data_IF_673359239634
#
_entry.id   IF_673359239634
#
_cell.length_a   1.000
_cell.length_b   1.000
_cell.length_c   1.000
_cell.angle_alpha   90.00
_cell.angle_beta   90.00
_cell.angle_gamma   90.00
#
_symmetry.space_group_name_H-M   'P 1'
#
loop_
_entity.id
_entity.type
_entity.pdbx_description
1 polymer ?
#
# COMPACT_ATOMS: atom_id res chain seq x y z
N UNK A 1 15.75 16.45 27.16
CA UNK A 1 14.97 15.04 27.50
C UNK A 1 15.15 14.22 26.27
N UNK A 2 15.12 13.19 26.69
CA UNK A 2 14.79 12.13 25.96
C UNK A 2 13.64 11.57 26.29
N UNK A 3 12.51 11.37 25.79
CA UNK A 3 11.49 10.92 26.07
C UNK A 3 10.98 9.18 25.72
N UNK A 4 12.44 8.99 25.17
CA UNK A 4 12.60 7.33 25.50
C UNK A 4 12.95 7.00 26.38
N UNK A 5 13.31 7.86 27.44
CA UNK A 5 13.74 7.45 29.13
C UNK A 5 12.27 7.29 29.95
N UNK A 6 11.20 7.88 29.30
CA UNK A 6 10.07 8.67 30.13
C UNK A 6 8.90 7.48 29.73
N UNK A 7 8.92 7.15 28.55
CA UNK A 7 7.77 6.69 27.76
C UNK A 7 8.32 4.80 27.57
N UNK A 8 7.39 3.90 27.68
CA UNK A 8 8.09 2.43 27.01
C UNK A 8 7.74 2.42 25.81
N UNK A 9 8.83 1.28 25.36
CA UNK A 9 9.05 1.42 23.39
C UNK A 9 7.99 1.18 23.13
N UNK A 10 6.73 0.43 23.49
CA UNK A 10 5.33 0.03 23.23
C UNK A 10 4.66 0.66 23.25
N UNK A 11 4.87 2.15 23.83
CA UNK A 11 3.88 3.30 23.99
C UNK A 11 4.40 3.72 22.46
N UNK A 12 5.40 4.16 22.90
CA UNK A 12 6.06 4.98 21.53
C UNK A 12 6.18 4.23 20.10
N UNK A 13 5.72 3.03 20.32
CA UNK A 13 5.69 2.26 18.46
C UNK A 13 4.31 2.59 18.16
N UNK A 14 3.38 2.32 19.93
CA UNK A 14 1.76 2.88 19.34
C UNK A 14 1.57 4.10 18.77
N UNK A 15 1.96 5.49 19.72
CA UNK A 15 2.19 7.05 18.84
C UNK A 15 2.86 6.78 17.44
N UNK A 16 3.74 6.43 17.09
CA UNK A 16 4.40 6.41 15.52
C UNK A 16 3.69 5.62 14.74
N UNK A 17 2.48 4.20 14.75
CA UNK A 17 1.95 3.53 14.26
C UNK A 17 0.48 4.67 13.94
N UNK A 18 0.08 5.43 15.10
CA UNK A 18 -1.16 6.63 14.76
C UNK A 18 -0.46 7.26 13.86
N UNK A 19 0.19 7.89 13.59
CA UNK A 19 0.79 8.97 12.75
C UNK A 19 0.64 8.91 11.23
N UNK A 20 1.34 9.17 10.82
CA UNK A 20 2.16 8.86 8.96
C UNK A 20 3.08 7.92 8.98
N UNK A 21 3.08 7.80 7.70
CA UNK A 21 4.27 6.33 7.31
C UNK A 21 5.68 7.40 7.53
N UNK A 22 5.09 8.70 6.65
CA UNK A 22 6.32 9.90 6.29
C UNK A 22 6.65 10.46 8.32
N UNK A 23 5.83 10.52 8.96
CA UNK A 23 6.48 10.92 10.19
C UNK A 23 7.27 10.06 10.85
N UNK A 24 6.47 8.89 10.66
CA UNK A 24 7.27 7.54 11.60
C UNK A 24 8.98 7.31 10.57
N UNK A 25 9.33 7.89 9.20
CA UNK A 25 10.20 7.96 9.08
C UNK A 25 11.14 8.72 9.22
N UNK A 26 10.59 10.30 9.56
CA UNK A 26 11.12 11.55 10.08
C UNK A 26 11.37 11.18 11.62
N UNK A 27 10.01 10.34 12.42
CA UNK A 27 10.72 10.11 13.93
C UNK A 27 12.60 9.10 13.74
N UNK A 28 12.34 8.38 12.68
CA UNK A 28 13.66 7.17 12.88
C UNK A 28 14.92 7.82 12.78
N UNK A 29 15.19 8.98 12.17
CA UNK A 29 16.19 9.98 12.03
C UNK A 29 16.27 10.65 13.62
N UNK A 30 16.15 10.83 14.48
CA UNK A 30 15.77 11.10 15.32
C UNK A 30 16.81 10.40 16.46
N UNK A 31 16.83 9.59 16.69
CA UNK A 31 18.01 8.29 17.56
C UNK A 31 17.96 7.36 17.51
N UNK A 32 18.58 6.04 17.75
CA UNK A 32 19.06 5.13 17.43
C UNK A 32 17.65 3.97 18.12
N UNK A 33 17.36 4.79 19.23
CA UNK A 33 16.26 4.25 19.65
C UNK A 33 14.85 4.37 18.75
N UNK A 34 14.98 5.43 18.59
CA UNK A 34 13.74 5.85 17.83
C UNK A 34 13.90 5.15 15.89
N UNK A 35 15.00 4.52 15.68
CA UNK A 35 14.99 4.47 14.72
C UNK A 35 14.48 2.87 14.68
N UNK A 36 15.09 1.86 15.68
CA UNK A 36 14.24 0.68 15.86
C UNK A 36 12.82 0.43 16.13
N UNK A 37 12.51 1.61 17.12
CA UNK A 37 10.70 1.26 17.12
C UNK A 37 9.95 1.72 15.98
N UNK A 38 10.33 2.81 15.26
CA UNK A 38 9.71 3.05 13.90
C UNK A 38 9.77 2.19 13.03
N UNK A 39 11.10 1.25 12.78
CA UNK A 39 11.23 0.41 11.81
C UNK A 39 11.02 -0.82 12.03
N UNK A 40 9.87 -0.92 13.16
CA UNK A 40 9.33 -2.16 13.57
C UNK A 40 8.46 -3.15 13.04
N UNK A 41 7.94 -3.69 13.18
CA UNK A 41 6.79 -4.60 11.81
C UNK A 41 5.57 -4.29 12.20
N UNK A 42 5.34 -3.99 14.19
CA UNK A 42 4.69 -3.43 14.80
C UNK A 42 3.85 -2.23 14.49
N UNK A 43 4.73 -1.63 13.78
CA UNK A 43 4.42 0.17 13.41
C UNK A 43 3.75 0.26 12.12
N UNK A 44 4.48 -0.57 10.71
CA UNK A 44 4.46 -0.71 9.86
C UNK A 44 3.01 -1.92 8.88
N UNK A 45 3.00 -2.71 10.38
CA UNK A 45 1.78 -2.92 9.73
C UNK A 45 0.53 -2.14 9.85
N UNK A 46 0.37 -1.41 10.71
CA UNK A 46 -0.75 -0.40 11.04
C UNK A 46 -0.73 0.57 9.59
N UNK A 47 0.37 0.91 9.58
CA UNK A 47 0.09 1.87 7.85
C UNK A 47 -0.11 1.01 6.57
N UNK A 48 -0.07 -0.61 6.97
CA UNK A 48 -0.66 -1.19 5.48
C UNK A 48 -2.12 -1.17 5.89
N UNK A 49 -2.78 -1.07 4.80
CA UNK A 49 -4.13 -1.51 4.64
C UNK A 49 -4.93 -2.75 5.52
N UNK A 50 -5.85 -2.90 6.31
CA UNK A 50 -5.93 -4.26 6.75
C UNK A 50 -6.91 -5.48 5.87
N UNK A 51 -6.86 -4.96 5.02
CA UNK A 51 -7.06 -6.24 3.72
C UNK A 51 -5.78 -6.53 2.84
N UNK A 52 -4.58 -5.75 3.04
CA UNK A 52 -3.72 -6.33 1.95
C UNK A 52 -3.20 -7.61 2.01
N UNK A 53 -3.00 -8.40 2.66
CA UNK A 53 -3.30 -10.22 2.50
C UNK A 53 -4.26 -10.27 1.62
N UNK A 54 -5.38 -9.87 1.90
CA UNK A 54 -6.18 -10.38 0.65
C UNK A 54 -6.09 -9.91 -0.87
N UNK A 55 -5.79 -8.93 -0.93
CA UNK A 55 -5.30 -8.14 -1.88
C UNK A 55 -4.44 -8.67 -2.64
N UNK A 56 -3.18 -8.78 -2.18
CA UNK A 56 -2.14 -9.86 -2.69
C UNK A 56 -2.73 -10.90 -2.92
N UNK A 57 -3.29 -12.00 -2.10
CA UNK A 57 -3.66 -12.80 -2.18
C UNK A 57 -3.95 -13.19 -3.68
N UNK A 58 -4.90 -12.43 -4.31
CA UNK A 58 -5.93 -12.06 -5.39
C UNK A 58 -5.26 -11.12 -6.61
N UNK A 59 -3.77 -11.12 -6.53
CA UNK A 59 -3.44 -10.13 -7.21
C UNK A 59 -2.46 -11.10 -8.48
N UNK A 60 -2.06 -10.74 -9.39
CA UNK A 60 -0.73 -11.56 -10.22
C UNK A 60 0.41 -11.64 -9.61
N UNK A 61 0.81 -10.71 -8.36
CA UNK A 61 1.70 -10.66 -7.40
C UNK A 61 2.62 -12.15 -6.80
N UNK A 62 3.47 -12.54 -6.76
CA UNK A 62 3.97 -13.50 -6.23
C UNK A 62 3.26 -13.91 -4.54
N UNK A 63 3.49 -15.05 -4.29
CA UNK A 63 3.24 -14.59 -2.14
C UNK A 63 4.26 -14.39 -1.83
N UNK A 64 5.54 -14.67 -2.21
CA UNK A 64 6.64 -14.20 -1.41
C UNK A 64 6.64 -12.51 -0.63
N UNK A 65 5.53 -11.80 -1.65
CA UNK A 65 5.42 -10.31 -0.67
C UNK A 65 5.08 -10.47 0.42
N UNK A 66 4.19 -11.39 0.66
CA UNK A 66 3.64 -11.72 2.24
C UNK A 66 4.50 -11.82 3.13
N UNK A 67 5.85 -12.39 2.68
CA UNK A 67 7.00 -12.89 3.78
C UNK A 67 7.85 -11.84 3.64
N UNK A 68 7.78 -10.46 3.01
CA UNK A 68 8.50 -9.33 3.11
C UNK A 68 8.71 -8.73 5.29
N UNK A 69 9.41 -8.12 5.55
CA UNK A 69 9.31 -7.06 6.02
C UNK A 69 7.87 -5.93 6.04
N UNK A 70 7.06 -5.64 6.96
CA UNK A 70 6.28 -4.64 6.98
C UNK A 70 6.37 -3.34 6.42
N UNK A 71 7.72 -3.12 6.63
CA UNK A 71 8.15 -1.36 5.60
C UNK A 71 8.93 -1.77 4.22
N UNK A 72 9.09 -3.05 4.20
CA UNK A 72 9.78 -3.36 2.90
C UNK A 72 8.56 -3.49 1.68
N UNK A 73 7.44 -4.29 2.45
CA UNK A 73 6.38 -5.03 1.73
C UNK A 73 5.41 -3.72 1.57
N UNK A 74 5.32 -2.45 2.14
CA UNK A 74 4.77 -0.94 2.10
C UNK A 74 5.12 -0.14 0.84
N UNK A 75 6.73 -0.08 0.96
CA UNK A 75 7.49 0.42 -0.21
C UNK A 75 7.26 -0.18 -1.40
N UNK A 76 7.71 -1.67 -1.42
CA UNK A 76 7.05 -2.58 -2.55
C UNK A 76 5.69 -2.21 -3.42
N UNK A 77 4.31 -2.12 -2.29
CA UNK A 77 3.30 -1.79 -2.60
C UNK A 77 3.05 -0.26 -3.30
N UNK A 78 4.04 0.71 -3.04
CA UNK A 78 4.02 1.88 -3.12
C UNK A 78 4.85 1.85 -4.56
N UNK A 79 6.04 1.43 -4.80
CA UNK A 79 6.60 1.67 -6.34
C UNK A 79 6.48 0.59 -7.01
N UNK A 80 6.02 -0.98 -6.53
CA UNK A 80 5.26 -1.42 -8.03
C UNK A 80 3.27 -1.69 -7.92
N UNK A 81 2.95 -0.87 -8.63
CA UNK A 81 1.58 -1.27 -9.05
C UNK A 81 1.21 -2.75 -9.16
N UNK A 82 0.18 -3.64 -8.72
CA UNK A 82 0.16 -4.83 -9.05
C UNK A 82 -1.88 -4.70 -9.95
N UNK A 83 -1.82 -5.73 -10.38
CA UNK A 83 -2.88 -6.12 -10.90
C UNK A 83 -3.80 -6.82 -10.28
N UNK A 84 -4.90 -6.26 -9.93
CA UNK A 84 -6.08 -7.04 -9.30
C UNK A 84 -7.57 -7.02 -10.34
N UNK A 85 -8.32 -7.86 -9.86
CA UNK A 85 -9.42 -8.06 -10.28
C UNK A 85 -9.36 -8.37 -11.76
N UNK A 86 -8.75 -9.68 -12.03
CA UNK A 86 -8.13 -10.05 -13.54
C UNK A 86 -7.36 -9.65 -14.51
N UNK A 87 -7.26 -8.37 -13.84
CA UNK A 87 -6.13 -7.48 -14.78
C UNK A 87 -7.06 -6.39 -14.93
N UNK A 88 -7.97 -6.10 -14.36
CA UNK A 88 -8.71 -4.35 -15.14
C UNK A 88 -8.11 -3.43 -14.10
N UNK A 89 -7.85 -4.20 -12.81
CA UNK A 89 -7.41 -2.89 -11.95
C UNK A 89 -5.96 -3.19 -11.68
N UNK A 90 -5.44 -1.43 -11.28
CA UNK A 90 -4.03 -1.64 -10.88
C UNK A 90 -4.19 -1.37 -9.41
N UNK A 91 -3.54 -1.82 -8.29
CA UNK A 91 -3.63 -1.36 -7.07
C UNK A 91 -1.79 -0.83 -6.84
N UNK A 92 -2.16 0.43 -5.87
CA UNK A 92 -0.93 0.51 -5.05
C UNK A 92 -1.32 1.54 -4.37
N UNK A 93 -0.03 1.81 -3.39
CA UNK A 93 -0.53 2.47 -2.03
C UNK A 93 0.08 4.07 -2.43
N UNK A 94 -0.80 4.74 -1.49
CA UNK A 94 0.26 6.64 -1.68
C UNK A 94 1.14 6.39 -0.73
N UNK A 95 2.25 6.91 -1.15
CA UNK A 95 3.35 6.82 -0.35
C UNK A 95 3.75 7.25 0.71
N UNK A 96 3.03 8.39 0.75
CA UNK A 96 2.98 9.31 2.08
C UNK A 96 1.81 9.17 3.30
N UNK A 97 0.95 8.70 2.94
CA UNK A 97 -0.56 8.56 3.82
C UNK A 97 -0.77 7.43 3.72
N UNK A 98 -0.73 6.06 2.93
CA UNK A 98 -0.92 4.88 3.17
C UNK A 98 -2.19 4.52 2.44
N UNK A 99 -2.77 5.60 1.77
CA UNK A 99 -4.26 5.25 1.34
C UNK A 99 -3.83 4.24 -0.22
N UNK A 100 -4.95 3.36 0.00
CA UNK A 100 -5.75 2.16 -1.34
C UNK A 100 -5.61 3.47 -2.55
N UNK A 101 -4.92 3.43 -3.63
CA UNK A 101 -4.77 3.80 -4.82
C UNK A 101 -5.41 2.81 -5.76
N UNK A 102 -6.46 3.04 -6.17
CA UNK A 102 -6.84 2.40 -7.54
C UNK A 102 -6.66 2.94 -8.76
N UNK A 103 -6.27 2.46 -10.09
CA UNK A 103 -6.56 2.67 -11.37
C UNK A 103 -7.34 1.66 -11.89
N UNK A 104 -8.53 1.95 -12.05
CA UNK A 104 -9.33 1.48 -13.00
C UNK A 104 -9.39 1.31 -14.31
N UNK A 105 -9.88 0.10 -15.03
CA UNK A 105 -9.59 0.26 -16.58
C UNK A 105 -10.87 -0.01 -17.01
N UNK A 106 -11.32 0.97 -18.02
CA UNK A 106 -12.68 1.01 -18.55
C UNK A 106 -13.46 -0.63 -18.71
N UNK A 107 -12.76 -1.81 -18.45
CA UNK A 107 -13.60 -2.82 -18.78
C UNK A 107 -13.78 -3.39 -17.28
N UNK A 108 -13.13 -2.61 -16.32
CA UNK A 108 -13.75 -3.05 -14.73
C UNK A 108 -15.15 -1.80 -14.74
N UNK A 109 -15.68 -1.40 -15.42
CA UNK A 109 -16.54 -0.59 -15.67
C UNK A 109 -18.15 -0.93 -15.96
N UNK A 110 -19.20 -0.72 -15.00
CA UNK A 110 -20.32 -1.12 -15.43
C UNK A 110 -20.89 0.24 -16.40
N UNK A 111 -21.12 0.25 -17.50
CA UNK A 111 -21.04 1.25 -18.56
C UNK A 111 -22.62 0.85 -19.33
N UNK A 112 -23.54 1.09 -19.47
CA UNK A 112 -24.62 0.99 -19.96
C UNK A 112 -24.28 0.62 -22.27
N UNK A 113 -24.65 -0.07 -22.20
CA UNK A 113 -24.52 -0.46 -23.67
C UNK A 113 -23.19 -0.87 -23.88
N UNK A 114 -22.38 -1.37 -23.11
CA UNK A 114 -21.24 -1.63 -23.25
C UNK A 114 -20.34 -2.87 -24.61
N UNK A 115 -21.39 -3.44 -24.40
CA UNK A 115 -21.62 -4.80 -25.37
C UNK A 115 -21.99 -4.37 -26.71
N UNK A 116 -22.98 -2.97 -26.99
CA UNK A 116 -23.81 -3.10 -27.70
C UNK A 116 -22.65 -2.13 -28.80
N UNK A 117 -22.35 -2.37 -29.88
CA UNK A 117 -21.58 -2.27 -31.16
C UNK A 117 -21.62 -1.04 -31.86
N UNK A 118 -23.03 -0.75 -31.56
CA UNK A 118 -23.73 0.35 -32.35
C UNK A 118 -23.82 1.75 -31.65
N UNK A 119 -23.21 1.47 -30.25
CA UNK A 119 -23.19 2.34 -29.06
C UNK A 119 -21.41 2.45 -28.50
N UNK A 120 -21.04 1.72 -27.97
CA UNK A 120 -19.61 1.34 -27.83
C UNK A 120 -18.43 0.13 -28.81
N UNK A 121 -17.46 0.57 -28.85
CA UNK A 121 -16.65 -0.39 -29.58
C UNK A 121 -15.23 -0.23 -28.54
N UNK A 122 -14.53 -1.55 -28.15
CA UNK A 122 -13.69 -1.87 -27.16
C UNK A 122 -12.47 -1.53 -28.18
N UNK A 123 -11.16 -0.38 -27.78
CA UNK A 123 -10.14 -0.45 -28.95
C UNK A 123 -8.98 -0.88 -28.17
N UNK A 124 -7.77 -1.31 -28.88
CA UNK A 124 -6.61 -1.92 -28.16
C UNK A 124 -5.58 -0.59 -28.07
N UNK A 125 -5.20 0.07 -27.06
CA UNK A 125 -4.07 1.16 -27.27
C UNK A 125 -2.86 0.46 -26.75
N UNK A 126 -1.73 0.23 -28.57
CA UNK A 126 -0.46 -0.07 -27.06
C UNK A 126 0.22 0.13 -26.45
N UNK A 127 -0.20 1.77 -25.35
CA UNK A 127 0.81 1.93 -24.82
C UNK A 127 -0.25 1.65 -23.40
N UNK A 128 -1.62 1.53 -23.80
CA UNK A 128 -2.50 1.18 -22.43
C UNK A 128 -2.45 -0.19 -22.06
N UNK A 129 -2.23 -0.58 -20.54
CA UNK A 129 -2.26 -1.79 -19.80
C UNK A 129 -3.45 -2.99 -19.83
N UNK A 130 -4.63 -2.16 -19.89
CA UNK A 130 -6.01 -1.94 -19.88
C UNK A 130 -6.39 -2.45 -21.66
#
# INVERSE_FOLDING_TARGET
>A
MEITKVLPDDCISLIISLTSPRDACRMALLSHAFNSIADSNAVWQMFLPLDYIHIISNSSSPPSLLSLPKKDLYFTLCYHPILTHNGDMKFQLEKESGKKWYMVGARALSIQWVDTPRHWTWISLPDSRF
#
